data_IF_087043757182
#
_entry.id   IF_087043757182
#
_cell.length_a   1.000
_cell.length_b   1.000
_cell.length_c   1.000
_cell.angle_alpha   90.00
_cell.angle_beta   90.00
_cell.angle_gamma   90.00
#
_symmetry.space_group_name_H-M   'P 1'
#
loop_
_entity.id
_entity.type
_entity.pdbx_description
1 polymer ?
#
# COMPACT_ATOMS: atom_id res chain seq x y z
N UNK A 1 0.74 -17.91 53.07
CA UNK A 1 -0.33 -17.96 52.19
C UNK A 1 0.36 -17.09 50.78
N UNK A 2 -0.72 -17.72 49.89
CA UNK A 2 -0.47 -17.05 48.61
C UNK A 2 -0.38 -15.64 48.14
N UNK A 3 0.89 -15.74 47.18
CA UNK A 3 0.54 -14.09 46.65
C UNK A 3 0.09 -14.36 45.31
N UNK A 4 -1.24 -14.34 44.61
CA UNK A 4 -1.53 -14.74 43.30
C UNK A 4 -1.10 -13.65 42.21
N UNK A 5 -0.02 -13.74 40.97
CA UNK A 5 -0.09 -12.41 40.30
C UNK A 5 -1.65 -12.76 39.83
N UNK A 6 -1.80 -11.04 39.40
CA UNK A 6 -3.11 -11.06 38.65
C UNK A 6 -3.30 -10.86 36.87
N UNK A 7 -3.13 -11.97 36.48
CA UNK A 7 -3.29 -12.37 35.20
C UNK A 7 -4.47 -10.78 34.63
N UNK A 8 -3.95 -9.73 34.72
CA UNK A 8 -4.92 -9.56 33.72
C UNK A 8 -5.04 -9.29 32.46
N UNK A 9 -6.63 -9.61 31.98
CA UNK A 9 -7.27 -10.99 30.85
C UNK A 9 -6.79 -9.38 29.79
N UNK A 10 -6.30 -10.62 28.75
CA UNK A 10 -5.70 -9.70 27.54
C UNK A 10 -7.24 -9.20 27.23
N UNK A 11 -7.41 -8.09 26.66
CA UNK A 11 -8.08 -7.50 25.74
C UNK A 11 -8.93 -8.05 24.90
N UNK A 12 -10.05 -8.34 24.74
CA UNK A 12 -11.00 -9.47 24.13
C UNK A 12 -11.72 -9.00 23.38
N UNK A 13 -10.77 -7.53 21.89
CA UNK A 13 -11.35 -7.30 21.10
C UNK A 13 -10.11 -6.55 19.94
N UNK A 14 -10.77 -6.33 18.77
CA UNK A 14 -10.14 -5.40 18.08
C UNK A 14 -8.68 -4.89 18.54
N UNK A 15 -7.77 -4.94 18.30
CA UNK A 15 -6.17 -3.84 18.88
C UNK A 15 -6.23 -3.46 17.60
N UNK A 16 -5.65 -2.16 17.34
CA UNK A 16 -5.31 -1.38 16.94
C UNK A 16 -3.73 -1.07 16.67
N UNK A 17 -3.17 -1.82 16.01
CA UNK A 17 -1.46 -1.99 16.42
C UNK A 17 -0.48 -0.48 15.91
N UNK A 18 0.11 0.06 16.73
CA UNK A 18 1.11 1.40 16.36
C UNK A 18 2.46 1.08 16.87
N UNK A 19 2.94 1.34 16.00
CA UNK A 19 4.28 1.18 15.88
C UNK A 19 5.29 0.90 14.53
N UNK A 20 6.06 -0.06 14.19
CA UNK A 20 6.98 -0.18 12.50
C UNK A 20 6.17 -1.78 12.47
N UNK A 21 5.83 -2.04 11.53
CA UNK A 21 6.05 -3.26 10.68
C UNK A 21 7.05 -3.40 9.88
N UNK A 22 8.43 -4.01 10.77
CA UNK A 22 9.76 -4.06 10.36
C UNK A 22 9.97 -5.17 8.92
N UNK A 23 9.62 -4.95 8.08
CA UNK A 23 10.11 -6.13 6.86
C UNK A 23 10.68 -7.07 7.09
N UNK A 24 10.81 -8.11 6.19
CA UNK A 24 12.00 -9.36 6.18
C UNK A 24 12.53 -8.89 4.47
N UNK A 25 13.02 -9.05 4.26
CA UNK A 25 13.56 -8.62 3.02
C UNK A 25 12.98 -9.61 2.05
N UNK A 26 12.69 -9.44 0.94
CA UNK A 26 12.33 -10.47 -0.01
C UNK A 26 13.15 -11.50 -0.56
N UNK A 27 12.99 -12.73 -0.36
CA UNK A 27 14.09 -13.95 -0.57
C UNK A 27 13.26 -14.88 -1.96
N UNK A 28 14.64 -15.39 -2.38
CA UNK A 28 13.62 -17.00 -3.27
C UNK A 28 14.66 -18.20 -3.35
N UNK A 29 14.01 -19.26 -2.64
CA UNK A 29 15.08 -20.42 -3.13
C UNK A 29 14.01 -21.56 -3.71
N UNK A 30 14.58 -21.59 -4.68
CA UNK A 30 13.54 -22.49 -5.37
C UNK A 30 12.67 -22.16 -5.74
N UNK A 31 11.54 -22.46 -6.15
CA UNK A 31 10.44 -21.46 -6.27
C UNK A 31 9.59 -21.14 -5.35
N UNK A 32 10.06 -21.10 -4.43
CA UNK A 32 9.53 -20.77 -3.22
C UNK A 32 9.83 -19.04 -3.04
N UNK A 33 8.90 -18.37 -2.60
CA UNK A 33 9.26 -16.66 -2.01
C UNK A 33 8.73 -16.37 -0.94
N UNK A 34 9.74 -15.77 -0.12
CA UNK A 34 9.27 -14.88 1.19
C UNK A 34 9.65 -13.74 1.32
N UNK A 35 9.35 -13.34 2.40
CA UNK A 35 9.43 -11.97 2.74
C UNK A 35 8.91 -10.99 1.88
N UNK A 36 9.21 -9.81 1.99
CA UNK A 36 8.16 -8.61 1.35
C UNK A 36 8.38 -8.42 -0.19
N UNK A 37 7.67 -8.64 -1.32
CA UNK A 37 7.53 -8.82 -2.31
C UNK A 37 6.36 -7.86 -3.12
N UNK A 38 6.39 -7.80 -4.72
CA UNK A 38 4.94 -6.70 -5.26
C UNK A 38 5.27 -8.03 -6.73
N UNK A 39 4.33 -8.09 -7.06
CA UNK A 39 4.09 -8.78 -8.60
C UNK A 39 3.01 -7.69 -9.12
N UNK A 40 3.20 -7.98 -10.34
CA UNK A 40 2.01 -7.15 -11.24
C UNK A 40 1.46 -7.55 -12.35
N UNK A 41 0.00 -8.20 -12.07
CA UNK A 41 -0.75 -9.21 -12.98
C UNK A 41 -1.21 -8.18 -14.00
N UNK A 42 -0.81 -8.96 -15.65
CA UNK A 42 -1.33 -8.56 -16.94
C UNK A 42 -2.76 -8.29 -16.60
N UNK A 43 -3.63 -7.63 -17.88
CA UNK A 43 -4.85 -7.08 -18.14
C UNK A 43 -5.34 -9.27 -18.29
N UNK A 44 -6.37 -9.20 -17.44
CA UNK A 44 -7.07 -10.71 -17.90
C UNK A 44 -6.38 -11.63 -16.78
N UNK A 45 -5.70 -11.73 -16.13
CA UNK A 45 -5.25 -12.47 -15.20
C UNK A 45 -5.88 -11.96 -14.18
N UNK A 46 -5.15 -12.77 -13.15
CA UNK A 46 -5.53 -13.27 -11.72
C UNK A 46 -4.56 -13.17 -11.02
N UNK A 47 -4.84 -12.74 -9.35
CA UNK A 47 -2.93 -12.63 -8.35
C UNK A 47 -2.69 -13.80 -8.02
N UNK A 48 -3.33 -14.91 -8.25
CA UNK A 48 -2.87 -16.41 -7.76
C UNK A 48 -2.52 -16.83 -9.09
N UNK A 49 -2.79 -16.74 -9.85
CA UNK A 49 -2.44 -17.66 -11.68
C UNK A 49 -1.87 -16.34 -12.66
N UNK A 50 -2.05 -15.22 -12.36
CA UNK A 50 -0.83 -14.35 -13.47
C UNK A 50 -1.97 -14.66 -14.97
N UNK A 51 -1.60 -13.95 -15.97
CA UNK A 51 -0.09 -13.96 -16.51
C UNK A 51 0.49 -12.78 -15.43
N UNK A 52 1.44 -12.79 -15.05
CA UNK A 52 2.29 -11.24 -14.55
C UNK A 52 3.15 -10.86 -15.55
N UNK A 53 3.38 -9.90 -15.18
CA UNK A 53 4.24 -8.67 -16.31
C UNK A 53 5.75 -9.39 -15.52
N UNK A 54 6.86 -9.68 -16.29
CA UNK A 54 8.19 -10.17 -16.38
C UNK A 54 8.86 -8.92 -16.12
N UNK A 55 9.29 -8.67 -14.52
CA UNK A 55 10.29 -7.68 -14.06
C UNK A 55 12.16 -8.04 -14.77
N UNK A 56 12.19 -7.66 -15.87
CA UNK A 56 13.78 -8.17 -16.22
C UNK A 56 14.86 -8.41 -14.86
N UNK A 57 15.00 -6.92 -13.81
CA UNK A 57 15.52 -6.80 -13.13
C UNK A 57 15.51 -7.79 -11.70
N UNK A 58 14.66 -8.61 -11.76
CA UNK A 58 14.13 -9.05 -11.07
C UNK A 58 14.91 -10.80 -11.22
N UNK A 59 15.41 -11.35 -10.27
CA UNK A 59 16.05 -12.91 -10.07
C UNK A 59 14.81 -14.20 -10.15
N UNK A 60 13.58 -13.58 -9.14
CA UNK A 60 12.65 -14.14 -8.74
C UNK A 60 11.83 -15.16 -9.92
N UNK A 61 11.63 -16.48 -10.41
CA UNK A 61 10.26 -16.64 -10.85
C UNK A 61 10.31 -16.49 -12.18
N UNK A 62 11.72 -16.09 -13.09
CA UNK A 62 11.49 -15.16 -14.34
C UNK A 62 11.45 -13.99 -14.51
N UNK A 63 11.36 -13.30 -13.29
CA UNK A 63 10.92 -12.03 -13.36
C UNK A 63 9.55 -11.44 -12.82
N UNK A 64 8.67 -12.83 -12.45
CA UNK A 64 7.07 -12.89 -12.03
C UNK A 64 7.52 -12.07 -10.68
N UNK A 65 8.08 -12.42 -9.78
CA UNK A 65 8.35 -11.33 -8.89
C UNK A 65 9.47 -10.55 -8.37
N UNK A 66 9.17 -9.20 -8.04
CA UNK A 66 9.94 -8.22 -7.78
C UNK A 66 10.10 -8.37 -6.35
N UNK A 67 10.88 -8.72 -5.55
CA UNK A 67 11.83 -8.89 -4.34
C UNK A 67 12.22 -7.63 -3.63
N UNK A 68 11.58 -7.07 -2.72
CA UNK A 68 11.91 -6.14 -2.18
C UNK A 68 12.68 -6.00 -0.77
N UNK A 69 13.64 -5.33 -0.80
CA UNK A 69 14.45 -4.86 1.09
C UNK A 69 13.84 -3.53 1.30
N UNK A 70 13.94 -3.73 2.97
CA UNK A 70 13.79 -2.75 3.90
C UNK A 70 14.40 -1.38 3.45
N UNK A 71 13.52 -0.33 3.79
CA UNK A 71 14.21 0.95 3.02
C UNK A 71 15.16 1.10 4.87
N UNK A 72 15.60 2.69 4.73
CA UNK A 72 16.14 3.05 5.87
C UNK A 72 15.37 2.90 7.53
N UNK A 73 14.34 3.18 7.05
CA UNK A 73 13.23 2.72 8.51
C UNK A 73 13.04 1.51 8.81
N UNK A 74 13.31 0.75 8.05
CA UNK A 74 13.25 -0.96 8.12
C UNK A 74 11.70 -1.25 7.85
N UNK A 75 11.04 -0.86 7.42
CA UNK A 75 9.47 -1.12 6.93
C UNK A 75 8.33 0.01 6.98
N UNK A 76 7.59 -0.38 7.15
CA UNK A 76 6.20 0.44 7.53
C UNK A 76 5.60 0.86 8.66
N UNK A 77 5.58 2.48 8.77
CA UNK A 77 5.32 2.98 10.39
C UNK A 77 3.57 2.74 10.06
N UNK A 78 2.82 2.33 10.94
CA UNK A 78 1.62 2.82 11.65
C UNK A 78 1.47 3.67 12.12
N UNK A 79 0.35 4.33 11.81
CA UNK A 79 -0.11 5.87 13.09
C UNK A 79 0.85 6.95 12.61
N UNK A 80 1.43 7.15 11.26
CA UNK A 80 2.60 8.19 11.13
C UNK A 80 2.83 7.85 9.42
N UNK A 81 2.99 8.66 8.76
CA UNK A 81 3.45 8.99 7.32
C UNK A 81 4.90 9.05 7.18
N UNK A 82 5.46 7.96 6.12
CA UNK A 82 6.25 8.37 5.72
C UNK A 82 6.82 8.60 4.32
N UNK A 83 6.52 10.21 4.01
CA UNK A 83 6.09 10.81 2.93
C UNK A 83 7.28 10.94 1.76
N UNK A 84 7.15 11.18 0.51
CA UNK A 84 8.28 10.86 -0.35
C UNK A 84 9.49 12.36 0.04
N UNK A 85 10.63 12.41 -0.39
CA UNK A 85 11.07 13.53 -0.47
C UNK A 85 11.40 14.56 -1.79
N UNK A 86 12.04 15.59 -1.00
CA UNK A 86 11.77 16.81 -2.14
C UNK A 86 12.93 17.02 -2.68
N UNK A 87 13.56 17.31 -3.72
CA UNK A 87 12.41 16.26 -4.67
C UNK A 87 12.32 14.40 -4.55
N UNK A 88 11.16 14.24 -5.26
CA UNK A 88 10.86 13.15 -4.98
C UNK A 88 11.71 12.28 -5.97
N UNK A 89 12.21 12.59 -7.38
CA UNK A 89 13.13 11.70 -8.43
C UNK A 89 14.29 12.30 -8.79
N UNK A 90 14.90 11.47 -9.24
CA UNK A 90 16.34 12.07 -9.90
C UNK A 90 16.43 11.04 -10.77
N UNK A 91 16.50 11.62 -12.21
CA UNK A 91 16.39 11.10 -13.44
C UNK A 91 15.19 9.57 -13.48
N UNK A 92 14.26 9.66 -13.06
CA UNK A 92 13.23 8.64 -13.09
C UNK A 92 12.92 7.87 -12.10
N UNK A 93 14.14 7.79 -11.26
CA UNK A 93 14.50 7.25 -10.33
C UNK A 93 13.45 7.90 -8.72
N UNK A 94 12.79 6.85 -8.23
CA UNK A 94 12.17 7.08 -7.01
C UNK A 94 13.26 7.53 -6.09
N UNK A 95 13.36 8.54 -5.19
CA UNK A 95 14.11 8.78 -4.30
C UNK A 95 13.22 8.39 -2.91
N UNK A 96 11.91 7.84 -2.61
CA UNK A 96 11.46 7.41 -1.42
C UNK A 96 12.25 5.90 -1.13
N UNK A 97 12.94 6.11 -0.12
CA UNK A 97 13.54 5.05 0.24
C UNK A 97 13.54 4.80 1.97
N UNK A 98 12.40 5.26 2.46
CA UNK A 98 11.64 4.90 3.85
C UNK A 98 11.47 4.02 3.92
N UNK A 99 10.17 3.54 3.30
CA UNK A 99 9.74 2.21 3.32
C UNK A 99 10.36 0.70 3.02
N UNK A 100 10.39 0.95 1.76
CA UNK A 100 11.40 -0.01 0.88
C UNK A 100 12.98 0.65 0.25
N UNK A 101 13.94 -0.22 0.30
CA UNK A 101 15.02 0.01 -0.52
C UNK A 101 14.45 0.30 -1.79
N UNK A 102 14.47 1.71 -2.97
CA UNK A 102 14.34 1.88 -4.44
C UNK A 102 14.87 0.78 -4.55
N UNK A 103 14.21 0.05 -5.91
CA UNK A 103 14.33 -1.49 -6.29
C UNK A 103 13.66 -0.74 -7.94
N UNK A 104 14.55 -2.20 -8.75
CA UNK A 104 14.64 -2.23 -10.16
C UNK A 104 13.09 -2.40 -10.55
N UNK A 105 12.57 -1.58 -11.55
CA UNK A 105 11.56 -2.75 -12.25
C UNK A 105 11.97 -1.58 -13.44
N UNK A 106 12.11 -2.57 -14.70
CA UNK A 106 12.52 -2.24 -15.82
C UNK A 106 13.50 -0.84 -15.50
N UNK A 107 14.44 -1.36 -15.37
CA UNK A 107 15.82 -0.47 -15.00
C UNK A 107 15.60 0.82 -14.29
N UNK A 108 14.79 1.43 -13.62
CA UNK A 108 14.19 2.48 -12.80
C UNK A 108 13.85 2.04 -11.48
N UNK A 109 14.50 2.79 -10.90
CA UNK A 109 14.05 2.71 -9.35
C UNK A 109 12.89 2.68 -8.99
N UNK A 110 11.62 2.17 -8.77
CA UNK A 110 10.32 2.19 -7.42
C UNK A 110 10.84 2.55 -6.34
N UNK A 111 9.95 3.63 -5.78
CA UNK A 111 9.84 3.30 -4.34
C UNK A 111 8.37 3.68 -3.77
N UNK A 112 8.14 3.63 -2.71
CA UNK A 112 7.60 3.61 -1.64
C UNK A 112 7.03 4.67 -0.45
N UNK A 113 5.87 4.99 -0.31
CA UNK A 113 5.78 6.34 0.57
C UNK A 113 4.52 5.81 0.84
N UNK A 114 4.04 6.62 2.21
CA UNK A 114 2.75 6.96 2.39
C UNK A 114 2.55 8.64 2.55
N UNK A 115 1.74 8.82 2.33
CA UNK A 115 1.59 10.57 1.78
C UNK A 115 0.16 11.26 2.45
N UNK A 116 -0.02 12.61 3.19
CA UNK A 116 -1.21 12.82 4.01
C UNK A 116 -2.14 13.05 2.67
N UNK A 117 -1.73 13.06 1.60
CA UNK A 117 -2.24 14.10 0.26
C UNK A 117 -1.75 13.02 -0.69
N UNK A 118 -2.27 11.93 -1.24
CA UNK A 118 -2.16 11.08 -2.19
C UNK A 118 -1.51 11.63 -3.64
N UNK A 119 -0.16 11.29 -4.24
CA UNK A 119 0.65 11.98 -5.16
C UNK A 119 -0.29 12.05 -6.43
N UNK A 120 -0.86 11.27 -6.27
CA UNK A 120 -1.79 10.36 -8.18
C UNK A 120 -3.03 11.18 -7.78
N UNK A 121 -4.01 10.76 -7.04
CA UNK A 121 -5.35 11.78 -7.09
C UNK A 121 -5.80 12.98 -6.68
N UNK A 122 -4.53 13.05 -5.55
CA UNK A 122 -4.47 14.51 -4.60
C UNK A 122 -5.45 14.67 -3.80
N UNK A 123 -6.06 13.62 -3.44
CA UNK A 123 -7.41 13.42 -2.33
C UNK A 123 -6.30 13.44 -1.19
N UNK A 124 -6.37 13.99 0.24
CA UNK A 124 -6.59 13.72 1.30
C UNK A 124 -6.87 12.15 1.76
N UNK A 125 -5.69 11.30 2.28
CA UNK A 125 -5.99 9.87 2.92
C UNK A 125 -5.22 9.99 4.00
N UNK A 126 -6.03 8.97 5.27
CA UNK A 126 -5.27 8.80 6.76
C UNK A 126 -4.06 8.10 6.58
N UNK A 127 -3.43 8.09 7.93
CA UNK A 127 -1.99 7.47 7.69
C UNK A 127 -2.63 5.96 7.82
N UNK A 128 -1.37 5.18 7.53
CA UNK A 128 -1.36 3.97 7.38
C UNK A 128 -2.44 3.26 9.09
N UNK A 129 -3.27 2.43 8.70
CA UNK A 129 -3.43 1.66 9.94
C UNK A 129 -4.13 0.45 9.94
N UNK A 130 -3.37 -0.59 11.15
CA UNK A 130 -3.63 -1.92 10.92
C UNK A 130 -4.41 -2.31 12.53
N UNK A 131 -5.53 -3.03 12.61
CA UNK A 131 -6.67 -3.67 13.29
C UNK A 131 -6.06 -5.45 13.25
N UNK A 132 -5.79 -5.70 14.28
CA UNK A 132 -5.00 -6.92 14.73
C UNK A 132 -6.72 -7.26 16.21
N UNK A 133 -7.59 -8.34 14.88
CA UNK A 133 -8.43 -9.37 15.70
C UNK A 133 -8.29 -10.51 15.78
N UNK A 134 -7.98 -10.67 16.75
CA UNK A 134 -7.22 -12.17 17.45
C UNK A 134 -6.47 -13.04 16.24
N UNK A 135 -5.55 -12.33 15.70
CA UNK A 135 -4.68 -12.75 14.91
C UNK A 135 -4.98 -12.62 13.65
N UNK A 136 -5.88 -12.41 13.35
CA UNK A 136 -6.04 -11.65 12.08
C UNK A 136 -6.39 -10.14 11.50
N UNK A 137 -5.50 -9.96 10.55
CA UNK A 137 -5.11 -8.12 10.53
C UNK A 137 -5.83 -7.74 9.24
N UNK A 138 -6.66 -6.21 9.45
CA UNK A 138 -7.21 -5.51 8.80
C UNK A 138 -6.39 -4.64 8.88
N UNK A 139 -6.30 -3.86 7.38
CA UNK A 139 -5.21 -2.73 7.56
C UNK A 139 -6.35 -1.34 6.52
N UNK A 140 -5.98 -0.35 6.49
CA UNK A 140 -5.94 0.66 5.73
C UNK A 140 -4.56 1.44 5.30
N UNK A 141 -4.33 1.03 4.02
CA UNK A 141 -3.21 1.63 3.03
C UNK A 141 -3.45 2.34 2.10
N UNK A 142 -4.51 2.97 2.14
CA UNK A 142 -5.17 3.66 1.30
C UNK A 142 -3.79 5.10 0.65
N UNK A 143 -2.78 5.25 1.56
CA UNK A 143 -1.77 6.20 1.57
C UNK A 143 -0.76 5.45 0.63
N UNK A 144 -0.28 4.44 0.47
CA UNK A 144 0.71 3.80 -0.16
C UNK A 144 1.07 4.28 -1.50
N UNK A 145 1.47 5.18 -2.06
CA UNK A 145 1.76 5.14 -3.40
C UNK A 145 3.33 4.74 -3.47
N UNK A 146 3.39 4.07 -5.22
CA UNK A 146 4.14 3.70 -5.74
C UNK A 146 4.92 4.67 -7.27
N UNK A 147 5.74 5.24 -6.67
CA UNK A 147 6.60 6.23 -7.44
C UNK A 147 7.57 5.44 -8.47
N UNK A 148 7.57 5.77 -9.92
CA UNK A 148 8.63 5.19 -10.77
C UNK A 148 8.28 6.22 -11.95
N UNK A 149 9.83 6.42 -12.43
CA UNK A 149 9.85 7.10 -14.00
C UNK A 149 9.15 8.45 -13.73
N UNK A 150 9.35 9.19 -12.91
CA UNK A 150 8.57 10.84 -12.93
C UNK A 150 7.36 10.73 -12.48
N UNK A 151 6.72 9.46 -12.29
CA UNK A 151 5.00 9.43 -12.12
C UNK A 151 5.04 8.60 -11.18
N UNK A 152 3.78 9.02 -10.86
CA UNK A 152 3.15 8.39 -9.09
C UNK A 152 1.78 7.68 -9.81
N UNK A 153 1.47 6.39 -8.91
CA UNK A 153 0.46 5.64 -9.11
C UNK A 153 -0.15 5.12 -7.37
N UNK A 154 -1.09 5.40 -7.01
CA UNK A 154 -1.82 5.04 -6.02
C UNK A 154 -1.62 3.27 -5.81
N UNK A 155 -1.40 2.78 -4.79
CA UNK A 155 -1.57 1.52 -4.94
C UNK A 155 -1.72 1.14 -3.59
N UNK A 156 -2.66 1.90 -2.80
CA UNK A 156 -3.14 1.56 -1.40
C UNK A 156 -4.40 0.68 -1.55
N UNK A 157 -5.05 0.37 -0.19
CA UNK A 157 -5.80 -0.40 -0.28
C UNK A 157 -7.01 0.24 1.15
N UNK A 158 -8.41 0.83 1.29
CA UNK A 158 -8.98 0.51 -0.20
C UNK A 158 -8.41 1.83 -1.40
N UNK A 159 -8.48 1.48 -1.98
CA UNK A 159 -8.22 2.31 -2.83
C UNK A 159 -9.05 3.72 -2.97
N UNK A 160 -8.28 4.92 -2.60
CA UNK A 160 -9.28 6.00 -2.96
C UNK A 160 -9.73 6.21 -4.49
N UNK A 161 -11.05 6.60 -4.09
CA UNK A 161 -11.78 7.20 -5.71
C UNK A 161 -10.63 8.03 -6.26
N UNK A 162 -10.55 8.33 -7.81
CA UNK A 162 -10.08 8.87 -8.88
C UNK A 162 -10.43 10.47 -8.32
N UNK A 163 -10.38 11.84 -8.65
CA UNK A 163 -10.47 13.03 -8.12
C UNK A 163 -11.80 12.94 -9.48
N UNK A 164 -13.14 13.34 -9.61
CA UNK A 164 -13.92 13.96 -10.47
C UNK A 164 -13.37 15.34 -10.94
N UNK A 165 -13.01 15.22 -12.04
CA UNK A 165 -13.02 16.95 -12.70
C UNK A 165 -13.71 18.22 -12.12
N UNK A 166 -13.65 18.78 -11.71
CA UNK A 166 -14.69 19.91 -11.37
C UNK A 166 -15.63 20.45 -12.61
N UNK A 167 -16.74 20.16 -12.34
CA UNK A 167 -17.61 20.03 -13.91
C UNK A 167 -17.33 21.25 -14.10
N UNK A 168 -17.12 21.76 -14.90
CA UNK A 168 -16.90 22.94 -16.34
C UNK A 168 -18.50 23.46 -16.61
N UNK A 169 -18.68 24.50 -16.08
CA UNK A 169 -20.03 24.80 -16.11
C UNK A 169 -19.83 25.42 -17.81
N UNK A 170 -20.90 24.61 -18.67
CA UNK A 170 -21.16 23.95 -19.51
C UNK A 170 -20.95 22.75 -20.43
N UNK A 171 -21.01 21.74 -19.30
CA UNK A 171 -20.70 20.35 -19.47
C UNK A 171 -21.98 19.60 -18.67
N UNK A 172 -23.13 20.81 -18.67
CA UNK A 172 -24.37 19.70 -18.22
C UNK A 172 -25.00 19.33 -19.33
N UNK A 173 -24.87 20.14 -20.76
CA UNK A 173 -25.47 19.52 -21.40
C UNK A 173 -25.16 18.33 -22.64
N UNK A 174 -23.81 18.10 -22.44
CA UNK A 174 -23.13 17.50 -23.55
C UNK A 174 -23.16 15.97 -22.20
N UNK A 175 -23.11 15.88 -20.66
CA UNK A 175 -23.57 14.78 -19.90
C UNK A 175 -24.79 14.80 -20.27
N UNK A 176 -26.08 15.34 -20.24
CA UNK A 176 -27.49 14.82 -20.69
C UNK A 176 -27.43 14.05 -21.53
N UNK A 177 -26.22 14.74 -23.01
CA UNK A 177 -26.67 13.71 -24.45
C UNK A 177 -25.66 12.46 -23.98
N UNK A 178 -24.77 12.34 -23.09
CA UNK A 178 -24.44 11.14 -22.46
C UNK A 178 -24.94 9.93 -21.58
N UNK A 179 -25.67 10.70 -20.69
CA UNK A 179 -26.70 9.96 -19.71
C UNK A 179 -27.60 9.54 -20.60
N UNK A 180 -28.39 10.35 -21.87
CA UNK A 180 -29.67 9.57 -22.46
C UNK A 180 -28.86 7.99 -23.37
N UNK A 181 -27.28 8.31 -23.59
CA UNK A 181 -27.17 7.30 -24.40
C UNK A 181 -26.35 5.69 -23.53
N UNK A 182 -26.00 6.50 -22.23
CA UNK A 182 -25.74 5.69 -21.32
C UNK A 182 -26.94 4.55 -20.37
N UNK A 183 -28.11 5.53 -20.33
CA UNK A 183 -28.79 4.72 -20.16
C UNK A 183 -29.42 3.44 -20.55
N UNK A 184 -29.32 3.00 -21.55
CA UNK A 184 -29.70 2.49 -22.74
C UNK A 184 -28.68 1.32 -22.32
N UNK A 185 -27.58 1.03 -21.74
CA UNK A 185 -26.69 -0.22 -21.88
C UNK A 185 -25.66 -0.33 -20.44
N UNK A 186 -25.84 0.40 -19.09
CA UNK A 186 -25.30 -0.12 -18.39
C UNK A 186 -25.88 0.68 -16.88
N UNK A 187 -25.89 -0.19 -15.83
CA UNK A 187 -26.45 0.26 -14.48
C UNK A 187 -25.21 0.91 -14.29
N UNK A 188 -24.98 2.18 -14.25
CA UNK A 188 -23.78 2.98 -13.72
C UNK A 188 -23.67 3.30 -12.33
N UNK A 189 -23.23 2.61 -10.95
CA UNK A 189 -23.20 2.90 -9.93
C UNK A 189 -21.97 4.74 -9.48
N UNK A 190 -22.82 5.02 -9.32
CA UNK A 190 -22.02 6.35 -8.68
C UNK A 190 -21.69 5.61 -7.17
N UNK A 191 -19.94 6.58 -7.23
CA UNK A 191 -19.58 6.53 -5.43
C UNK A 191 -18.11 7.26 -5.68
N UNK A 192 -18.38 8.25 -5.13
CA UNK A 192 -16.93 8.58 -4.38
C UNK A 192 -16.44 7.68 -3.24
N UNK A 193 -16.51 6.55 -3.15
CA UNK A 193 -15.89 5.33 -1.93
C UNK A 193 -15.09 5.05 -2.54
N UNK A 194 -13.99 4.55 -2.05
CA UNK A 194 -13.42 3.44 -1.70
C UNK A 194 -13.17 2.41 -2.33
N UNK A 195 -12.41 2.12 -3.28
CA UNK A 195 -12.60 1.11 -4.34
C UNK A 195 -11.54 -0.01 -3.91
N UNK A 196 -12.05 -1.64 -4.16
CA UNK A 196 -11.15 -2.91 -3.87
C UNK A 196 -10.73 -3.06 -2.56
N UNK A 197 -10.98 -3.67 -1.47
CA UNK A 197 -10.46 -4.79 -0.98
C UNK A 197 -9.59 -3.98 0.14
N UNK A 198 -9.88 -3.47 1.51
CA UNK A 198 -8.67 -3.64 2.11
C UNK A 198 -7.65 -4.68 2.24
N UNK A 199 -6.47 -4.12 2.85
CA UNK A 199 -5.14 -5.02 2.87
C UNK A 199 -5.77 -5.62 4.47
N UNK A 200 -5.07 -7.58 4.08
CA UNK A 200 -5.27 -7.90 5.28
C UNK A 200 -4.55 -9.28 5.12
N UNK A 201 -4.21 -9.56 6.18
CA UNK A 201 -3.22 -11.55 6.69
C UNK A 201 -3.18 -11.43 8.04
N UNK A 202 -2.19 -12.33 8.68
CA UNK A 202 -2.28 -13.12 9.81
C UNK A 202 -1.33 -12.22 10.82
N UNK A 203 -1.29 -12.11 11.82
CA UNK A 203 -0.33 -12.20 13.24
C UNK A 203 -0.33 -12.84 14.02
N UNK A 204 0.98 -13.23 14.65
CA UNK A 204 1.31 -14.22 15.90
C UNK A 204 1.77 -13.05 17.17
N UNK A 205 0.90 -13.24 17.83
CA UNK A 205 1.49 -12.60 19.24
C UNK A 205 2.51 -13.12 19.49
N UNK A 206 3.34 -14.22 19.20
CA UNK A 206 4.05 -14.91 20.52
C UNK A 206 5.20 -14.74 19.77
N UNK A 207 5.41 -14.63 18.29
CA UNK A 207 6.52 -14.20 17.63
C UNK A 207 6.61 -13.22 16.93
N UNK A 208 5.50 -12.04 17.14
CA UNK A 208 5.06 -10.96 16.97
C UNK A 208 5.88 -11.04 15.01
N UNK A 209 5.11 -12.07 14.21
CA UNK A 209 5.55 -12.42 12.50
C UNK A 209 3.91 -11.65 11.93
N UNK A 210 4.15 -10.88 11.23
CA UNK A 210 2.71 -10.37 10.51
C UNK A 210 3.07 -10.80 9.08
N UNK A 211 1.86 -10.97 8.17
CA UNK A 211 1.66 -10.75 6.97
C UNK A 211 0.82 -9.94 6.68
N UNK A 212 0.31 -9.53 5.44
CA UNK A 212 -0.12 -8.07 5.16
C UNK A 212 -0.33 -8.35 3.45
N UNK A 213 -1.35 -8.72 2.42
CA UNK A 213 -1.13 -9.08 1.37
C UNK A 213 -2.84 -8.06 0.95
N UNK A 214 -2.42 -7.08 -0.48
CA UNK A 214 -3.51 -6.77 -1.15
C UNK A 214 -3.17 -6.27 -2.69
N UNK A 215 -4.05 -6.19 -3.31
CA UNK A 215 -4.43 -6.18 -4.74
C UNK A 215 -4.76 -4.41 -4.88
N UNK A 216 -3.97 -3.78 -5.90
CA UNK A 216 -4.23 -2.71 -6.05
C UNK A 216 -4.76 -2.25 -8.08
N UNK A 217 -5.31 -1.87 -8.44
CA UNK A 217 -5.74 -1.40 -10.20
C UNK A 217 -4.18 -0.62 -10.03
N UNK A 218 -3.72 -0.55 -11.32
CA UNK A 218 -2.73 0.64 -11.80
C UNK A 218 -4.04 1.41 -12.49
N UNK A 219 -3.90 2.15 -12.17
CA UNK A 219 -5.00 3.55 -13.53
C UNK A 219 -3.55 4.45 -13.85
N UNK A 220 -3.75 4.93 -14.84
CA UNK A 220 -3.01 5.62 -15.79
C UNK A 220 -1.34 4.97 -16.11
N UNK A 221 -0.65 6.08 -17.06
CA UNK A 221 0.60 5.33 -17.39
C UNK A 221 0.60 4.64 -18.21
N UNK A 222 2.08 3.62 -18.30
CA UNK A 222 2.60 2.95 -18.88
C UNK A 222 1.99 1.42 -18.48
N UNK A 223 1.62 1.40 -17.23
CA UNK A 223 1.22 0.33 -16.61
C UNK A 223 -0.97 -0.02 -16.30
N UNK A 224 -1.78 1.01 -17.16
CA UNK A 224 -2.73 1.37 -16.81
C UNK A 224 -3.72 0.17 -16.95
N UNK A 225 -4.90 -0.20 -15.91
CA UNK A 225 -4.98 -1.88 -16.27
C UNK A 225 -4.44 -3.33 -15.79
N UNK A 226 -3.33 -2.64 -15.47
CA UNK A 226 -2.93 -3.57 -14.29
C UNK A 226 -2.81 -4.12 -13.11
N UNK A 227 -2.84 -4.63 -12.24
CA UNK A 227 -2.67 -4.92 -11.21
C UNK A 227 -1.46 -5.28 -9.89
N UNK A 228 -1.31 -4.40 -9.37
CA UNK A 228 0.17 -4.84 -8.69
C UNK A 228 -0.54 -5.63 -7.36
N UNK A 229 0.04 -6.60 -7.06
CA UNK A 229 -0.16 -7.10 -5.70
C UNK A 229 0.84 -7.77 -4.92
N UNK A 230 0.67 -6.81 -3.63
CA UNK A 230 1.89 -6.39 -2.63
C UNK A 230 1.73 -7.79 -1.43
N UNK A 231 2.92 -8.00 -1.07
CA UNK A 231 3.02 -9.02 0.29
C UNK A 231 3.85 -8.25 0.82
N UNK A 232 3.32 -8.30 2.66
CA UNK A 232 4.61 -7.54 3.38
C UNK A 232 4.59 -9.16 3.93
N UNK A 233 5.77 -8.87 5.01
CA UNK A 233 6.14 -10.20 5.70
C UNK A 233 7.04 -9.63 6.69
N UNK A 234 6.99 -9.83 8.27
CA UNK A 234 8.37 -9.52 9.01
C UNK A 234 7.50 -9.85 10.33
N UNK A 235 7.82 -8.50 11.12
CA UNK A 235 8.08 -7.90 12.38
C UNK A 235 7.14 -7.17 13.21
N UNK A 236 6.27 -7.34 13.83
CA UNK A 236 5.67 -6.07 14.23
C UNK A 236 6.89 -5.17 15.72
N UNK A 237 7.16 -4.35 15.68
CA UNK A 237 7.50 -3.47 16.83
C UNK A 237 6.73 -2.14 17.21
N UNK A 238 5.92 -2.49 18.30
CA UNK A 238 5.42 -1.42 19.52
C UNK A 238 6.22 -0.32 19.81
N UNK A 239 7.31 -0.59 19.95
CA UNK A 239 8.23 0.80 20.37
C UNK A 239 8.53 1.31 19.47
N UNK A 240 8.35 1.22 18.26
CA UNK A 240 9.06 2.00 17.33
C UNK A 240 8.33 2.55 16.30
N UNK A 241 6.81 2.93 17.17
CA UNK A 241 6.49 4.45 16.88
C UNK A 241 7.45 5.37 17.41
N UNK A 242 7.56 6.33 16.21
CA UNK A 242 8.55 7.45 16.13
C UNK A 242 8.15 8.99 17.47
N UNK A 243 9.39 9.42 17.88
CA UNK A 243 8.67 10.14 18.74
C UNK A 243 7.74 11.16 18.59
N UNK A 244 7.39 11.29 20.10
CA UNK A 244 6.19 12.21 20.62
C UNK A 244 6.17 13.57 19.92
N UNK A 245 5.26 14.07 18.85
CA UNK A 245 5.65 15.53 18.15
C UNK A 245 6.06 16.57 19.43
N UNK A 246 7.29 16.90 19.24
CA UNK A 246 7.44 18.32 20.54
C UNK A 246 6.34 19.48 20.32
N UNK A 247 5.68 19.55 21.21
CA UNK A 247 3.99 20.90 21.52
C UNK A 247 5.28 21.76 21.36
N UNK A 248 5.50 22.76 20.69
CA UNK A 248 5.92 24.38 20.39
C UNK A 248 5.82 24.83 22.62
N UNK A 249 6.62 25.21 22.56
CA UNK A 249 6.27 26.01 24.10
C UNK A 249 5.17 27.35 23.73
N UNK A 250 4.31 27.62 24.17
CA UNK A 250 3.32 28.78 24.44
C UNK A 250 4.49 29.44 25.00
N UNK A 251 4.64 30.81 24.30
CA UNK A 251 4.76 32.19 24.90
C UNK A 251 3.71 32.43 25.62
#
# INVERSE_FOLDING_TARGET
MTGCAKDTPAPSGPEQLIGLLRFTPGAVSGDTVSGTWFRMVQPGGTPEHGPYMPNGDSPAQGGATTLLEPGTAGGLRIGGYQSEPKPGFAEGNSLSASITKPTKFFAVEFGISTNPTDPQTQRRVPPPTVVNDNGKLTADLSSWAASWNDQEFNQGAPKPPEKQAAQVAGAEQVQKVWDWVAQQWFDKPKSDAAQGPSATGSYDPGSRRFTLQWTSLIVGGPFNGFTGVWHLEGIFEPAAAAPKQSVPPTN
#
